data_IF_183207083830
#
_entry.id   IF_183207083830
#
_cell.length_a   1.000
_cell.length_b   1.000
_cell.length_c   1.000
_cell.angle_alpha   90.00
_cell.angle_beta   90.00
_cell.angle_gamma   90.00
#
_symmetry.space_group_name_H-M   'P 1'
#
loop_
_entity.id
_entity.type
_entity.pdbx_description
1 polymer ?
#
# COMPACT_ATOMS: atom_id res chain seq x y z
N UNK A 1 -3.75 7.33 17.55
CA UNK A 1 -3.89 7.13 15.54
C UNK A 1 -2.15 6.21 15.71
N UNK A 2 -2.32 5.40 15.71
CA UNK A 2 -1.62 4.31 15.88
C UNK A 2 -0.64 4.76 14.16
N UNK A 3 0.93 4.54 14.30
CA UNK A 3 1.67 4.37 12.63
C UNK A 3 1.44 2.71 12.28
N UNK A 4 0.26 2.85 11.93
CA UNK A 4 -0.26 1.77 10.54
C UNK A 4 0.12 1.95 9.41
N UNK A 5 0.40 2.50 8.73
CA UNK A 5 1.32 2.94 7.69
C UNK A 5 2.79 2.50 7.25
N UNK A 6 3.52 2.29 7.92
CA UNK A 6 4.94 1.62 8.10
C UNK A 6 4.90 0.34 7.56
N UNK A 7 5.54 0.48 6.88
CA UNK A 7 6.19 -1.32 6.31
C UNK A 7 6.71 -2.24 7.13
N UNK A 8 7.10 -1.26 8.84
CA UNK A 8 7.41 -2.33 9.47
C UNK A 8 6.48 -3.35 10.89
N UNK A 9 5.64 -2.88 10.42
CA UNK A 9 3.99 -3.37 11.08
C UNK A 9 2.92 -3.82 9.85
N UNK A 10 3.05 -3.25 8.31
CA UNK A 10 2.14 -3.64 7.09
C UNK A 10 3.05 -4.45 6.64
N UNK A 11 2.38 -4.76 5.22
CA UNK A 11 2.84 -5.34 4.18
C UNK A 11 2.94 -3.79 3.50
N UNK A 12 4.21 -4.11 2.33
CA UNK A 12 4.91 -3.05 1.56
C UNK A 12 3.67 -3.08 0.64
N UNK A 13 3.06 -3.34 0.28
CA UNK A 13 1.80 -3.48 -0.70
C UNK A 13 0.97 -2.50 -1.26
N UNK A 14 0.99 -1.51 -2.21
CA UNK A 14 -0.47 -0.56 -2.47
C UNK A 14 -1.48 -1.38 -2.70
N UNK A 15 -1.61 -2.52 -2.86
CA UNK A 15 -3.21 -3.52 -3.19
C UNK A 15 -3.96 -3.32 -1.96
N UNK A 16 -3.39 -3.52 -0.56
CA UNK A 16 -4.16 -3.52 0.89
C UNK A 16 -4.71 -1.81 1.12
N UNK A 17 -4.16 -0.57 1.04
CA UNK A 17 -4.31 0.40 0.97
C UNK A 17 -4.95 0.84 -0.24
N UNK A 18 -5.32 0.30 -1.61
CA UNK A 18 -6.39 0.80 -2.46
C UNK A 18 -7.77 -0.02 -1.76
N UNK A 19 -7.70 -0.54 -1.98
CA UNK A 19 -8.99 -1.69 -1.44
C UNK A 19 -9.47 -0.94 0.06
N UNK A 20 -8.47 -0.68 0.65
CA UNK A 20 -9.12 -0.15 2.12
C UNK A 20 -9.77 1.51 1.54
N UNK A 21 -8.63 1.98 0.83
CA UNK A 21 -9.49 3.48 0.45
C UNK A 21 -10.60 3.54 -0.23
N UNK A 22 -11.09 2.60 -1.29
CA UNK A 22 -12.37 2.56 -2.01
C UNK A 22 -13.64 2.10 -0.84
N UNK A 23 -13.36 1.34 -0.14
CA UNK A 23 -14.09 0.66 0.87
C UNK A 23 -14.53 1.62 2.13
N UNK A 24 -13.51 2.32 2.43
CA UNK A 24 -13.79 3.44 3.16
C UNK A 24 -14.51 4.36 2.65
N UNK A 25 -14.11 4.79 1.22
CA UNK A 25 -14.54 5.93 1.37
C UNK A 25 -16.23 5.69 1.08
N UNK A 26 -16.73 4.25 0.35
CA UNK A 26 -17.86 3.85 0.16
C UNK A 26 -18.57 3.67 1.48
N UNK A 27 -18.09 2.89 2.69
CA UNK A 27 -18.28 2.99 3.95
C UNK A 27 -19.17 4.44 4.62
N UNK A 28 -18.05 5.61 4.60
CA UNK A 28 -18.79 6.84 4.34
C UNK A 28 -19.66 7.39 3.89
N UNK A 29 -19.72 7.14 2.44
CA UNK A 29 -20.98 7.52 1.93
C UNK A 29 -22.71 6.42 2.54
N UNK A 30 -22.09 5.61 2.83
CA UNK A 30 -23.55 4.83 3.27
C UNK A 30 -23.81 5.12 4.59
N UNK A 31 -23.04 5.80 5.82
CA UNK A 31 -23.01 5.85 6.96
C UNK A 31 -23.51 7.12 6.80
N UNK A 32 -23.26 8.06 5.58
CA UNK A 32 -23.36 9.47 6.02
C UNK A 32 -25.65 9.48 5.33
N UNK A 33 -25.82 8.55 4.60
CA UNK A 33 -27.15 8.20 4.13
C UNK A 33 -27.96 7.57 5.05
N UNK A 34 -27.62 6.70 5.76
CA UNK A 34 -28.11 6.07 7.00
C UNK A 34 -28.18 7.44 7.93
N UNK A 35 -27.44 8.08 8.31
CA UNK A 35 -27.50 9.31 9.44
C UNK A 35 -28.73 9.64 9.46
N UNK A 36 -28.48 10.57 7.85
CA UNK A 36 -29.78 11.18 7.09
C UNK A 36 -30.32 10.63 6.97
N UNK A 37 -30.98 9.46 6.95
CA UNK A 37 -31.99 8.85 6.08
C UNK A 37 -32.42 9.31 4.79
N UNK A 38 -31.69 9.36 4.01
CA UNK A 38 -31.20 9.18 2.29
C UNK A 38 -31.46 7.85 1.87
N UNK A 39 -31.71 7.98 0.85
CA UNK A 39 -31.87 6.53 0.08
C UNK A 39 -30.35 5.94 -0.29
N UNK A 40 -30.08 4.61 -0.02
CA UNK A 40 -28.75 4.39 -0.68
C UNK A 40 -28.46 4.57 -2.13
N UNK A 41 -27.20 5.37 -2.24
CA UNK A 41 -26.72 5.77 -3.53
C UNK A 41 -26.99 4.54 -4.47
N UNK A 42 -27.68 4.64 -5.75
CA UNK A 42 -27.69 3.76 -6.96
C UNK A 42 -26.30 4.05 -7.53
N UNK A 43 -25.19 5.32 -7.13
CA UNK A 43 -23.69 5.29 -7.80
C UNK A 43 -23.06 5.88 -6.56
N UNK A 44 -21.81 4.78 -6.76
CA UNK A 44 -20.89 5.44 -6.11
C UNK A 44 -19.93 6.41 -6.40
N UNK A 45 -19.82 7.11 -5.52
CA UNK A 45 -18.85 8.62 -5.99
C UNK A 45 -17.67 8.22 -6.63
N UNK A 46 -16.76 7.48 -6.26
CA UNK A 46 -15.13 6.67 -6.53
C UNK A 46 -15.11 5.50 -6.79
N UNK A 47 -14.79 5.07 -7.74
CA UNK A 47 -14.57 4.53 -8.54
C UNK A 47 -12.65 3.82 -8.42
N UNK A 48 -12.76 2.18 -9.19
CA UNK A 48 -11.78 1.44 -9.38
C UNK A 48 -9.92 2.52 -9.81
N UNK A 49 -11.12 3.13 -11.02
CA UNK A 49 -10.14 4.14 -11.78
C UNK A 49 -9.64 5.36 -10.99
N UNK A 50 -10.55 5.43 -10.16
CA UNK A 50 -9.96 7.03 -9.06
C UNK A 50 -8.98 6.67 -8.30
N UNK A 51 -9.24 5.42 -7.59
CA UNK A 51 -8.04 4.38 -6.54
C UNK A 51 -6.77 4.40 -7.30
N UNK A 52 -7.09 4.04 -8.18
CA UNK A 52 -5.66 3.32 -9.13
C UNK A 52 -4.77 4.80 -9.93
N UNK A 53 -5.59 6.00 -10.13
CA UNK A 53 -5.01 7.31 -10.17
C UNK A 53 -4.67 8.00 -8.79
N UNK A 54 -5.32 7.83 -8.10
CA UNK A 54 -4.39 7.90 -6.50
C UNK A 54 -3.03 7.15 -6.47
N UNK A 55 -3.33 5.85 -6.07
CA UNK A 55 -1.92 5.05 -5.98
C UNK A 55 -0.57 5.52 -7.39
N UNK A 56 -0.89 5.99 -8.45
CA UNK A 56 -0.18 5.77 -9.36
C UNK A 56 0.08 7.44 -9.43
N UNK A 57 -0.56 8.58 -10.27
CA UNK A 57 -0.54 9.71 -10.99
C UNK A 57 -0.89 10.77 -9.68
N UNK A 58 -1.44 10.21 -8.63
CA UNK A 58 -2.14 11.21 -7.94
C UNK A 58 -1.22 11.27 -6.38
N UNK A 59 -0.31 10.05 -6.35
CA UNK A 59 0.68 10.04 -5.34
C UNK A 59 1.66 10.70 -6.04
N UNK A 60 2.09 10.70 -7.03
CA UNK A 60 3.31 11.72 -8.11
C UNK A 60 3.03 12.88 -8.15
N UNK A 61 2.11 14.02 -8.43
CA UNK A 61 1.49 14.81 -8.13
C UNK A 61 1.52 15.28 -6.49
N UNK A 62 1.01 14.61 -5.45
CA UNK A 62 1.41 15.07 -3.81
C UNK A 62 2.90 15.28 -3.46
N UNK A 63 4.07 14.58 -4.57
CA UNK A 63 5.26 14.52 -4.16
C UNK A 63 5.80 15.76 -4.67
N UNK A 64 4.95 16.17 -5.81
CA UNK A 64 5.54 17.16 -6.99
C UNK A 64 6.41 16.42 -7.99
N UNK A 65 6.08 14.70 -8.24
CA UNK A 65 7.03 14.03 -9.21
C UNK A 65 6.32 13.70 -10.51
N UNK A 66 5.16 14.31 -10.55
CA UNK A 66 3.97 13.94 -11.72
C UNK A 66 4.87 14.30 -13.08
N UNK A 67 5.83 15.13 -13.44
CA UNK A 67 6.87 15.50 -13.94
C UNK A 67 7.86 13.86 -14.82
N UNK A 68 7.89 13.12 -13.72
CA UNK A 68 9.18 12.01 -13.88
C UNK A 68 7.77 10.74 -13.74
N UNK A 69 7.64 10.85 -12.81
CA UNK A 69 6.60 9.30 -12.78
C UNK A 69 5.16 9.46 -12.70
N UNK A 70 4.67 8.34 -12.40
CA UNK A 70 3.19 8.53 -12.22
C UNK A 70 1.88 8.13 -13.33
N UNK A 71 2.75 8.07 -14.42
CA UNK A 71 1.81 7.64 -15.65
C UNK A 71 2.98 7.65 -16.89
N UNK A 72 2.40 6.42 -17.88
CA UNK A 72 3.06 6.31 -19.24
C UNK A 72 3.08 7.40 -19.93
N UNK A 73 4.07 7.76 -19.77
CA UNK A 73 3.93 8.95 -21.30
C UNK A 73 5.48 9.60 -21.72
N UNK A 74 5.83 9.36 -22.87
CA UNK A 74 7.22 10.03 -23.33
C UNK A 74 8.18 11.37 -22.55
N UNK A 75 8.77 10.76 -22.17
CA UNK A 75 10.02 11.90 -21.52
C UNK A 75 9.77 11.38 -20.00
N UNK A 76 9.07 10.57 -19.37
CA UNK A 76 8.74 10.11 -18.00
C UNK A 76 9.95 9.09 -17.61
N UNK A 77 10.15 9.00 -16.74
CA UNK A 77 10.75 7.34 -16.59
C UNK A 77 10.11 6.02 -16.08
N UNK A 78 10.77 5.30 -16.74
CA UNK A 78 10.15 3.98 -16.91
C UNK A 78 10.11 3.17 -15.81
N UNK A 79 8.91 3.86 -14.64
CA UNK A 79 8.97 2.71 -13.76
C UNK A 79 7.17 2.36 -13.96
N UNK A 80 7.35 0.79 -14.47
CA UNK A 80 6.73 -0.14 -15.04
C UNK A 80 6.16 -1.70 -14.46
N UNK A 81 4.93 -1.41 -14.10
CA UNK A 81 4.54 -2.91 -13.76
C UNK A 81 3.47 -3.78 -14.54
N UNK A 82 4.20 -4.57 -15.05
CA UNK A 82 3.35 -5.98 -15.89
C UNK A 82 2.83 -6.90 -15.27
N UNK A 83 1.42 -7.09 -15.56
CA UNK A 83 0.77 -8.27 -14.63
C UNK A 83 0.60 -9.44 -15.46
N UNK A 84 0.33 -10.50 -15.00
CA UNK A 84 0.16 -11.98 -15.78
C UNK A 84 -1.44 -11.64 -15.86
N UNK A 85 -2.32 -11.19 -17.00
CA UNK A 85 -3.54 -11.72 -17.36
C UNK A 85 -4.16 -12.51 -17.49
N UNK A 86 -3.24 -13.73 -17.21
CA UNK A 86 -3.74 -15.11 -17.10
C UNK A 86 -3.72 -15.74 -15.63
N UNK A 87 -3.26 -14.79 -14.46
CA UNK A 87 -3.41 -15.08 -13.42
C UNK A 87 -4.47 -15.71 -12.84
N UNK A 88 -4.58 -16.64 -11.11
CA UNK A 88 -5.74 -17.22 -10.96
C UNK A 88 -6.71 -15.94 -10.88
N UNK A 89 -6.17 -14.79 -10.37
CA UNK A 89 -7.08 -13.60 -9.75
C UNK A 89 -7.28 -12.71 -10.88
N UNK A 90 -6.58 -12.91 -11.92
CA UNK A 90 -7.07 -11.64 -13.31
C UNK A 90 -7.08 -12.23 -14.41
N UNK A 91 -7.43 -13.58 -14.60
CA UNK A 91 -8.05 -14.47 -15.60
C UNK A 91 -8.94 -14.14 -16.35
N UNK A 92 -10.15 -13.92 -15.41
CA UNK A 92 -11.20 -13.65 -15.88
C UNK A 92 -11.83 -11.87 -15.77
N UNK A 93 -11.00 -11.22 -16.08
CA UNK A 93 -11.35 -9.39 -15.39
C UNK A 93 -11.71 -9.19 -16.81
N UNK A 94 -13.14 -8.79 -16.28
CA UNK A 94 -13.22 -8.06 -18.14
C UNK A 94 -13.31 -6.11 -17.93
N UNK A 95 -12.88 -5.92 -16.42
CA UNK A 95 -12.52 -4.30 -16.73
C UNK A 95 -10.65 -4.83 -15.95
N UNK A 96 -9.77 -4.52 -16.68
CA UNK A 96 -8.28 -4.27 -16.14
C UNK A 96 -7.68 -3.04 -15.13
N UNK A 97 -8.44 -2.56 -14.84
CA UNK A 97 -8.31 -1.79 -13.73
C UNK A 97 -8.89 -1.86 -12.30
N UNK A 98 -10.57 -2.68 -12.36
CA UNK A 98 -10.77 -3.00 -11.28
C UNK A 98 -10.62 -4.03 -10.94
N UNK A 99 -9.91 -4.83 -11.85
CA UNK A 99 -9.11 -6.08 -11.56
C UNK A 99 -7.90 -5.80 -11.01
N UNK A 100 -7.46 -4.80 -10.85
CA UNK A 100 -5.61 -4.31 -10.38
C UNK A 100 -5.82 -4.08 -9.11
N UNK A 101 -6.79 -3.09 -8.73
CA UNK A 101 -7.23 -2.49 -7.71
C UNK A 101 -8.19 -3.63 -6.71
N UNK A 102 -9.05 -4.56 -7.13
CA UNK A 102 -10.04 -5.20 -6.58
C UNK A 102 -9.50 -6.78 -6.10
N UNK A 103 -8.67 -7.67 -7.08
CA UNK A 103 -8.42 -8.29 -7.07
C UNK A 103 -6.62 -8.66 -7.27
N UNK A 104 -5.85 -8.07 -7.38
CA UNK A 104 -4.23 -8.08 -7.78
C UNK A 104 -3.62 -9.03 -6.48
N UNK A 105 -2.55 -8.87 -5.97
CA UNK A 105 -1.53 -9.28 -5.40
C UNK A 105 -0.14 -9.08 -6.02
N UNK A 106 1.00 -8.50 -5.18
CA UNK A 106 2.52 -8.65 -5.87
C UNK A 106 2.60 -10.14 -6.58
N UNK A 107 2.41 -11.66 -6.34
CA UNK A 107 2.60 -12.62 -6.89
C UNK A 107 1.39 -12.61 -8.45
N UNK A 108 0.81 -11.81 -8.95
CA UNK A 108 0.04 -11.55 -10.26
C UNK A 108 1.27 -10.29 -10.74
N UNK A 109 2.14 -9.78 -10.74
CA UNK A 109 2.90 -9.03 -11.57
C UNK A 109 4.27 -9.81 -11.92
N UNK A 110 3.89 -10.39 -13.03
CA UNK A 110 4.98 -10.82 -13.80
C UNK A 110 6.61 -10.06 -14.08
N UNK A 111 6.07 -8.47 -14.39
CA UNK A 111 8.05 -7.78 -14.38
C UNK A 111 7.41 -7.10 -13.91
N UNK A 112 8.38 -6.46 -13.41
CA UNK A 112 9.02 -4.85 -12.52
C UNK A 112 9.80 -3.93 -13.17
N UNK A 113 9.52 -3.06 -13.49
CA UNK A 113 10.61 -2.02 -14.10
C UNK A 113 10.93 -1.00 -13.37
N UNK A 114 12.05 -0.46 -12.71
CA UNK A 114 12.14 1.17 -12.31
C UNK A 114 13.07 1.69 -12.73
N UNK A 115 13.28 3.08 -13.09
CA UNK A 115 13.72 4.17 -13.90
C UNK A 115 14.89 2.92 -15.14
N UNK A 116 13.45 1.94 -15.82
CA UNK A 116 14.02 0.92 -16.81
C UNK A 116 14.80 -0.03 -16.37
N UNK A 117 15.13 -0.39 -15.33
CA UNK A 117 15.64 -1.50 -15.11
C UNK A 117 14.87 -2.24 -14.09
N UNK A 118 14.86 -3.37 -14.92
CA UNK A 118 14.35 -4.67 -14.18
C UNK A 118 14.46 -5.67 -13.06
N UNK A 119 13.57 -4.73 -12.14
CA UNK A 119 13.81 -5.20 -10.92
C UNK A 119 13.10 -7.23 -10.53
N UNK A 120 12.31 -7.06 -10.72
CA UNK A 120 11.43 -8.07 -11.25
C UNK A 120 11.45 -9.04 -12.67
N UNK A 121 11.70 -10.44 -12.57
CA UNK A 121 10.83 -11.29 -14.15
C UNK A 121 10.29 -12.14 -14.01
N UNK A 122 9.33 -12.69 -14.69
CA UNK A 122 9.00 -14.04 -14.72
C UNK A 122 8.63 -14.82 -13.31
N UNK A 123 7.74 -13.50 -12.85
CA UNK A 123 7.19 -13.75 -11.13
C UNK A 123 8.78 -13.55 -10.20
N UNK A 124 9.71 -13.06 -10.73
CA UNK A 124 10.94 -13.86 -9.80
C UNK A 124 11.38 -12.48 -9.80
N UNK A 125 12.20 -12.28 -8.55
CA UNK A 125 12.99 -11.06 -8.01
C UNK A 125 14.75 -11.34 -8.90
N UNK A 126 15.08 -10.45 -9.48
CA UNK A 126 16.25 -10.37 -10.19
C UNK A 126 17.74 -10.72 -9.54
N UNK A 127 17.18 -9.55 -8.50
CA UNK A 127 18.85 -9.69 -7.25
C UNK A 127 18.31 -10.63 -5.93
N UNK A 128 19.86 -11.06 -5.80
CA UNK A 128 19.30 -11.99 -4.14
C UNK A 128 19.06 -11.39 -3.28
N UNK A 129 18.21 -11.41 -2.42
CA UNK A 129 17.72 -10.64 -1.19
C UNK A 129 18.34 -11.61 -0.28
N UNK A 130 18.77 -12.75 -0.44
CA UNK A 130 19.15 -13.62 0.94
C UNK A 130 20.03 -12.53 1.92
N UNK A 131 21.36 -11.95 1.63
CA UNK A 131 21.89 -11.42 2.33
C UNK A 131 20.90 -9.90 3.17
N UNK A 132 20.27 -9.39 2.20
CA UNK A 132 19.46 -8.17 2.92
C UNK A 132 18.47 -8.65 3.62
N UNK A 133 18.09 -10.10 3.61
CA UNK A 133 16.79 -10.99 4.46
C UNK A 133 17.52 -11.07 6.19
N UNK A 134 19.37 -11.45 5.61
CA UNK A 134 20.20 -11.73 6.87
C UNK A 134 20.85 -10.41 7.43
N UNK A 135 20.85 -10.25 7.00
CA UNK A 135 21.17 -8.16 7.43
C UNK A 135 19.50 -7.71 9.01
N UNK A 136 18.79 -7.86 7.65
CA UNK A 136 17.42 -7.44 8.77
C UNK A 136 17.08 -8.65 9.52
N UNK A 137 17.50 -9.49 9.67
CA UNK A 137 17.46 -10.23 11.17
C UNK A 137 18.37 -9.97 12.50
N UNK A 138 19.70 -10.04 11.42
CA UNK A 138 20.52 -9.45 12.88
C UNK A 138 20.32 -7.95 13.05
N UNK A 139 20.11 -7.14 12.72
CA UNK A 139 19.49 -5.75 12.96
C UNK A 139 18.42 -6.06 14.54
N UNK A 140 17.24 -6.84 13.75
CA UNK A 140 15.96 -6.58 14.36
C UNK A 140 16.39 -7.32 15.75
N UNK A 141 16.97 -8.85 15.29
CA UNK A 141 17.41 -8.59 16.89
C UNK A 141 18.45 -7.90 17.72
N UNK A 142 19.32 -7.44 17.09
CA UNK A 142 20.12 -6.27 18.00
C UNK A 142 19.07 -5.18 18.56
N UNK A 143 18.00 -4.71 17.67
CA UNK A 143 17.30 -3.84 18.41
C UNK A 143 16.63 -4.31 19.85
N UNK A 144 15.99 -5.49 19.42
CA UNK A 144 15.28 -6.34 20.37
C UNK A 144 16.19 -6.39 21.65
N UNK A 145 17.66 -6.09 21.66
CA UNK A 145 18.25 -6.52 22.49
C UNK A 145 18.57 -5.55 23.60
N UNK A 146 18.67 -4.75 22.74
CA UNK A 146 18.91 -3.04 23.22
C UNK A 146 17.83 -2.63 24.03
N UNK A 147 16.54 -3.09 23.38
CA UNK A 147 15.43 -2.57 23.79
C UNK A 147 14.43 -3.64 24.26
N UNK A 148 15.19 -4.47 25.17
CA UNK A 148 13.51 -5.48 25.76
C UNK A 148 12.71 -5.38 26.15
N UNK A 149 11.65 -5.84 26.01
CA UNK A 149 9.86 -5.88 26.03
C UNK A 149 9.49 -4.64 27.55
N UNK A 150 10.44 -5.60 28.51
CA UNK A 150 9.96 -5.38 29.90
C UNK A 150 10.57 -4.02 30.10
N UNK A 151 11.63 -3.25 29.81
CA UNK A 151 12.34 -2.27 29.49
C UNK A 151 11.44 -1.14 29.06
N UNK A 152 10.77 -1.64 28.17
CA UNK A 152 9.88 -0.73 27.00
C UNK A 152 8.89 -0.61 27.90
N UNK A 153 8.17 -1.72 28.18
CA UNK A 153 6.64 -1.49 29.04
C UNK A 153 7.38 -0.44 30.33
N UNK A 154 8.26 -0.59 31.06
CA UNK A 154 8.51 0.64 32.20
C UNK A 154 8.66 1.82 32.06
N UNK A 155 9.18 2.15 31.22
CA UNK A 155 9.60 3.25 30.51
C UNK A 155 8.12 4.28 30.01
N UNK A 156 7.28 2.93 28.96
CA UNK A 156 6.04 3.67 28.55
C UNK A 156 5.32 4.28 29.84
N UNK A 157 5.13 2.92 30.94
CA UNK A 157 3.91 3.14 32.41
C UNK A 157 4.80 4.33 33.11
N UNK A 158 5.67 4.31 33.04
CA UNK A 158 6.64 6.16 33.91
C UNK A 158 6.05 7.02 33.13
N UNK A 159 6.27 6.78 31.59
CA UNK A 159 5.37 8.18 30.88
C UNK A 159 4.20 8.36 31.19
N UNK A 160 3.27 7.75 31.21
CA UNK A 160 2.01 7.47 31.32
C UNK A 160 1.80 7.82 32.65
N UNK A 161 2.40 7.39 33.61
CA UNK A 161 1.84 8.13 34.93
C UNK A 161 2.09 9.30 35.21
N UNK A 162 3.02 9.90 34.47
CA UNK A 162 3.81 10.94 34.48
C UNK A 162 3.23 12.12 33.70
N UNK A 163 2.30 11.86 32.53
CA UNK A 163 1.84 13.01 31.25
C UNK A 163 0.10 12.27 31.45
N UNK A 164 -0.25 11.39 31.87
CA UNK A 164 -1.65 10.46 31.14
C UNK A 164 -1.66 10.33 30.62
N UNK A 165 -2.72 9.79 29.87
CA UNK A 165 -3.26 9.14 28.27
C UNK A 165 -3.20 10.34 27.46
N UNK A 166 -2.60 10.31 26.25
CA UNK A 166 -2.60 10.98 25.53
C UNK A 166 -4.45 11.28 25.11
N UNK A 167 -4.08 12.31 25.00
CA UNK A 167 -5.25 12.98 24.30
C UNK A 167 -5.53 13.30 22.63
N UNK A 168 -6.84 12.55 22.27
CA UNK A 168 -7.08 12.23 20.98
C UNK A 168 -7.60 13.37 20.59
#
# INVERSE_FOLDING_TARGET
>A
MTLQDSVSANSGDMFGPMRFALQWSRGREHEHARQHKLTTPLHVKYMTADVFRLATLGGAEALNLAHLVGSVEVGKRADLLVFDADSVNLGGAGDPIAAVVMNASGEDIKTVFVDGEVLKRDGKLVRDWKPVVRELKERAQDIRTRWPEEKLEEIWKTWYDTNGPPTI
#
